data_IF_246263871229
#
_entry.id   IF_246263871229
#
_cell.length_a   1.000
_cell.length_b   1.000
_cell.length_c   1.000
_cell.angle_alpha   90.00
_cell.angle_beta   90.00
_cell.angle_gamma   90.00
#
_symmetry.space_group_name_H-M   'P 1'
#
loop_
_entity.id
_entity.type
_entity.pdbx_description
1 polymer ?
#
# COMPACT_ATOMS: atom_id res chain seq x y z
N UNK A 1 13.66 14.10 16.34
CA UNK A 1 13.04 13.63 14.61
C UNK A 1 12.03 12.84 14.67
N UNK A 2 10.98 12.72 14.56
CA UNK A 2 10.37 11.44 14.76
C UNK A 2 10.11 10.66 13.38
N UNK A 3 10.85 10.22 12.47
CA UNK A 3 11.01 9.41 11.50
C UNK A 3 9.05 9.43 10.63
N UNK A 4 9.45 9.82 10.08
CA UNK A 4 7.72 10.04 9.59
C UNK A 4 7.48 8.84 9.05
N UNK A 5 6.44 7.69 9.29
CA UNK A 5 5.87 6.75 9.32
C UNK A 5 5.67 6.50 7.68
N UNK A 6 6.06 5.12 7.29
CA UNK A 6 5.72 5.01 5.56
C UNK A 6 4.33 4.60 5.51
N UNK A 7 3.58 5.92 5.42
CA UNK A 7 2.04 5.60 5.49
C UNK A 7 1.35 6.43 3.75
N UNK A 8 0.28 5.99 3.15
CA UNK A 8 0.07 6.14 2.66
C UNK A 8 -0.89 7.78 2.42
N UNK A 9 -0.33 8.17 1.38
CA UNK A 9 -0.96 9.66 1.38
C UNK A 9 -2.22 10.03 0.26
N UNK A 10 -3.46 9.67 0.88
CA UNK A 10 -4.59 9.89 -0.07
C UNK A 10 -4.45 11.02 -0.50
N UNK A 11 -5.22 11.44 -2.24
CA UNK A 11 -5.39 10.61 -2.97
C UNK A 11 -4.49 9.65 -3.94
N UNK A 12 -2.91 10.51 -3.77
CA UNK A 12 -2.06 10.31 -4.73
C UNK A 12 -1.74 8.91 -4.39
N UNK A 13 -1.97 7.78 -3.39
CA UNK A 13 -1.34 6.98 -2.64
C UNK A 13 0.19 6.52 -2.79
N UNK A 14 0.78 7.82 -2.78
CA UNK A 14 2.16 8.37 -2.10
C UNK A 14 2.56 8.18 -0.97
N UNK A 15 4.16 7.48 -0.63
CA UNK A 15 4.59 6.74 0.39
C UNK A 15 4.60 8.26 1.42
N UNK A 16 3.84 8.99 2.43
CA UNK A 16 4.22 10.53 3.27
C UNK A 16 5.85 10.51 3.92
N UNK A 17 6.71 9.26 3.85
CA UNK A 17 7.92 9.09 4.54
C UNK A 17 8.98 9.30 3.05
N UNK A 18 8.73 8.65 1.90
CA UNK A 18 9.73 8.88 1.23
C UNK A 18 9.65 9.24 -0.49
N UNK A 19 7.82 9.14 -0.70
CA UNK A 19 6.97 9.82 -1.85
C UNK A 19 7.31 8.69 -3.26
N UNK A 20 7.81 7.72 -2.45
CA UNK A 20 7.56 6.87 -4.20
C UNK A 20 5.98 5.95 -3.34
N UNK A 21 5.55 5.19 -4.38
CA UNK A 21 4.08 4.41 -4.85
C UNK A 21 3.86 3.83 -3.61
N UNK A 22 3.04 3.69 -2.30
CA UNK A 22 2.73 3.28 -1.37
C UNK A 22 1.88 1.81 -2.06
N UNK A 23 2.27 0.84 -1.25
CA UNK A 23 3.52 0.45 -0.31
C UNK A 23 4.73 0.29 -1.20
N UNK A 24 5.66 0.54 -0.02
CA UNK A 24 7.01 1.28 -1.11
C UNK A 24 7.68 -0.12 -0.21
N UNK A 25 8.89 -0.59 -0.32
CA UNK A 25 9.24 -1.48 0.65
C UNK A 25 9.97 -1.27 1.45
N UNK A 26 10.08 -0.27 2.33
CA UNK A 26 9.73 -0.06 4.14
C UNK A 26 8.55 0.02 4.90
N UNK A 27 7.15 0.22 4.13
CA UNK A 27 5.73 -0.29 4.29
C UNK A 27 5.41 -1.52 4.21
N UNK A 28 6.34 -2.24 3.11
CA UNK A 28 5.47 -3.74 3.44
C UNK A 28 6.49 -4.53 4.33
N UNK A 29 7.81 -3.81 4.47
CA UNK A 29 8.52 -4.68 5.43
C UNK A 29 7.29 -4.35 7.11
N UNK A 30 7.61 -3.45 7.26
CA UNK A 30 6.69 -2.89 8.78
C UNK A 30 4.99 -3.18 8.41
N UNK A 31 4.35 -3.52 7.52
CA UNK A 31 2.57 -4.33 7.43
C UNK A 31 3.11 -5.37 8.11
N UNK A 32 4.04 -6.68 6.82
CA UNK A 32 4.79 -7.87 6.91
C UNK A 32 5.44 -8.43 8.53
N UNK A 33 6.08 -7.15 9.47
CA UNK A 33 6.23 -7.81 10.44
C UNK A 33 5.09 -7.77 11.60
N UNK A 34 4.36 -6.65 11.29
CA UNK A 34 3.28 -6.35 12.57
C UNK A 34 2.16 -7.23 12.16
N UNK A 35 1.57 -7.76 11.00
CA UNK A 35 0.16 -8.87 10.95
C UNK A 35 0.79 -10.04 10.07
N UNK A 36 -0.31 -11.05 10.96
CA UNK A 36 -0.36 -12.05 10.19
C UNK A 36 -0.94 -12.10 8.80
N UNK A 37 -0.47 -13.36 7.69
CA UNK A 37 -0.80 -12.75 6.56
C UNK A 37 -2.35 -13.20 6.02
N UNK A 38 -3.50 -13.67 6.73
CA UNK A 38 -4.62 -13.12 6.49
C UNK A 38 -5.07 -11.93 7.13
N UNK A 39 -4.62 -11.12 8.04
CA UNK A 39 -5.02 -9.49 8.44
C UNK A 39 -4.46 -8.81 7.63
N UNK A 40 -3.01 -9.21 6.78
CA UNK A 40 -2.18 -8.52 5.79
C UNK A 40 -3.30 -8.17 4.58
N UNK A 41 -3.67 -9.55 3.78
CA UNK A 41 -4.46 -9.90 2.77
C UNK A 41 -5.43 -9.13 2.84
N UNK A 42 -6.47 -9.20 3.95
CA UNK A 42 -7.63 -8.18 4.22
C UNK A 42 -7.28 -6.79 3.72
N UNK A 43 -5.99 -6.05 4.93
CA UNK A 43 -5.82 -4.90 4.77
C UNK A 43 -5.13 -4.24 3.37
N UNK A 44 -4.78 -5.49 2.73
CA UNK A 44 -4.37 -4.82 1.18
C UNK A 44 -5.38 -5.14 0.26
N UNK A 45 -6.53 -5.71 0.33
CA UNK A 45 -7.76 -5.62 -0.50
C UNK A 45 -8.25 -4.52 -0.09
N UNK A 46 -8.39 -3.84 1.16
CA UNK A 46 -9.38 -3.36 1.56
C UNK A 46 -8.81 -1.39 1.00
N UNK A 47 -7.15 -1.63 1.13
CA UNK A 47 -6.64 -0.54 0.20
C UNK A 47 -6.43 -0.66 -0.95
N UNK A 48 -6.61 -1.96 -1.91
CA UNK A 48 -7.00 -1.71 -3.55
C UNK A 48 -8.29 -1.34 -3.41
N UNK A 49 -8.93 -1.51 -3.00
CA UNK A 49 -11.00 -0.91 -3.06
C UNK A 49 -10.48 0.41 -3.27
N UNK A 50 -9.49 1.17 -1.86
CA UNK A 50 -9.78 2.56 -1.75
C UNK A 50 -9.00 3.26 -2.70
N UNK A 51 -7.64 2.66 -3.49
CA UNK A 51 -7.20 3.01 -4.52
C UNK A 51 -7.70 3.61 -5.90
N UNK A 52 -8.25 2.14 -5.76
CA UNK A 52 -9.43 2.26 -7.52
C UNK A 52 -10.49 3.27 -7.40
N UNK A 53 -10.71 4.05 -6.23
CA UNK A 53 -11.77 5.18 -6.19
C UNK A 53 -10.83 6.48 -6.31
N UNK A 54 -10.02 6.42 -5.70
CA UNK A 54 -8.74 7.57 -5.70
C UNK A 54 -8.37 7.88 -6.71
N UNK A 55 -7.72 6.96 -7.27
CA UNK A 55 -6.66 7.06 -8.30
C UNK A 55 -7.16 7.50 -9.89
N UNK A 56 -6.44 8.19 -10.72
CA UNK A 56 -7.12 8.20 -12.15
C UNK A 56 -6.91 6.73 -12.79
N UNK A 57 -8.05 7.04 -13.93
CA UNK A 57 -8.28 5.32 -14.24
C UNK A 57 -6.94 4.69 -14.75
N UNK A 58 -6.82 3.68 -14.03
CA UNK A 58 -5.44 2.87 -13.77
C UNK A 58 -5.95 1.31 -13.91
N UNK A 59 -5.25 0.73 -14.78
CA UNK A 59 -5.29 -0.71 -15.04
C UNK A 59 -5.25 -1.73 -14.13
N UNK A 60 -6.56 -2.43 -13.91
CA UNK A 60 -6.49 -3.25 -12.84
C UNK A 60 -5.31 -4.27 -12.19
N UNK A 61 -4.55 -4.56 -13.45
CA UNK A 61 -3.00 -5.31 -12.99
C UNK A 61 -2.11 -4.83 -12.73
N UNK A 62 -2.45 -3.14 -12.63
CA UNK A 62 -1.21 -2.91 -12.00
C UNK A 62 -1.78 -2.44 -10.40
N UNK A 63 -2.68 -2.40 -10.02
CA UNK A 63 -3.17 -2.40 -9.26
C UNK A 63 -3.23 -3.87 -8.01
N UNK A 64 -3.35 -4.62 -8.98
CA UNK A 64 -3.16 -5.79 -8.52
C UNK A 64 -1.64 -5.92 -7.70
N UNK A 65 -0.86 -5.73 -9.11
CA UNK A 65 0.81 -5.93 -8.64
C UNK A 65 1.32 -5.22 -7.45
N UNK A 66 0.19 -3.86 -7.20
CA UNK A 66 1.21 -2.86 -6.71
C UNK A 66 1.04 -3.46 -4.75
N UNK A 67 -0.46 -3.77 -5.05
CA UNK A 67 -1.53 -4.42 -3.37
C UNK A 67 -0.99 -5.24 -3.26
N UNK A 68 -1.03 -6.66 -3.96
CA UNK A 68 -1.52 -7.29 -3.62
C UNK A 68 0.08 -8.70 -3.98
N UNK A 69 0.78 -8.85 -4.83
CA UNK A 69 1.40 -9.34 -5.35
C UNK A 69 2.71 -9.53 -4.36
N UNK A 70 3.14 -9.27 -4.03
CA UNK A 70 4.18 -9.25 -2.63
C UNK A 70 3.65 -9.55 -1.64
N UNK A 71 2.45 -9.65 -1.02
CA UNK A 71 2.35 -10.49 0.07
C UNK A 71 1.49 -12.15 -0.71
N UNK A 72 1.62 -12.31 -1.65
CA UNK A 72 0.83 -13.81 -2.25
C UNK A 72 2.83 -13.99 -2.50
#
# INVERSE_FOLDING_TARGET
MTATAHAPHKPSWDCLACGRPWPCDPAREALAADMDFVRLACFMWDALEEAVRDLPPTPATELFQRFLTWIL
#
